data_IF_939294396167
#
_entry.id   IF_939294396167
#
_cell.length_a   1.000
_cell.length_b   1.000
_cell.length_c   1.000
_cell.angle_alpha   90.00
_cell.angle_beta   90.00
_cell.angle_gamma   90.00
#
_symmetry.space_group_name_H-M   'P 1'
#
loop_
_entity.id
_entity.type
_entity.pdbx_description
1 polymer ?
#
# COMPACT_ATOMS: atom_id res chain seq x y z
N UNK A 1 -11.90 22.02 -3.40
CA UNK A 1 -11.26 21.02 -4.27
C UNK A 1 -10.27 20.70 -4.27
N UNK A 2 -8.82 21.63 -4.74
CA UNK A 2 -7.65 20.88 -4.35
C UNK A 2 -7.54 20.43 -3.04
N UNK A 3 -7.80 20.58 -1.59
CA UNK A 3 -7.27 19.95 -0.30
C UNK A 3 -8.12 18.88 -0.13
N UNK A 4 -9.57 18.41 -0.73
CA UNK A 4 -9.79 17.01 -0.61
C UNK A 4 -9.24 16.09 -1.32
N UNK A 5 -8.64 16.84 -3.11
CA UNK A 5 -7.74 15.89 -3.62
C UNK A 5 -6.41 15.17 -3.03
N UNK A 6 -5.84 16.41 -2.75
CA UNK A 6 -4.48 16.01 -1.64
C UNK A 6 -4.49 15.17 -0.80
N UNK A 7 -5.65 15.26 0.09
CA UNK A 7 -5.96 14.14 1.01
C UNK A 7 -6.18 13.16 0.85
N UNK A 8 -6.64 12.63 -0.87
CA UNK A 8 -6.98 11.16 -0.68
C UNK A 8 -5.58 11.30 -1.65
N UNK A 9 -4.95 11.72 -2.47
CA UNK A 9 -3.81 11.28 -2.47
C UNK A 9 -2.53 11.11 -1.76
N UNK A 10 -2.78 11.50 -0.35
CA UNK A 10 -1.53 11.11 1.01
C UNK A 10 -2.08 10.08 1.05
N UNK A 11 -3.58 9.69 1.49
CA UNK A 11 -3.47 8.26 1.98
C UNK A 11 -3.29 7.12 0.73
N UNK A 12 -3.70 7.32 -0.74
CA UNK A 12 -3.34 6.73 -1.66
C UNK A 12 -1.72 6.28 -1.73
N UNK A 13 -0.95 7.39 -2.01
CA UNK A 13 0.59 7.39 -1.82
C UNK A 13 0.97 6.57 -0.57
N UNK A 14 0.53 6.64 0.85
CA UNK A 14 0.87 5.71 1.77
C UNK A 14 0.51 4.52 1.80
N UNK A 15 -0.52 4.09 1.18
CA UNK A 15 -0.98 2.48 0.91
C UNK A 15 -0.11 1.99 -0.71
N UNK A 16 -0.04 2.71 -1.15
CA UNK A 16 1.34 2.18 -2.30
C UNK A 16 2.39 2.24 -2.05
N UNK A 17 3.37 2.69 -1.30
CA UNK A 17 4.02 2.17 -0.17
C UNK A 17 3.95 1.42 0.65
N UNK A 18 3.17 0.89 1.48
CA UNK A 18 2.75 -0.42 1.55
C UNK A 18 2.90 -1.56 1.03
N UNK A 19 2.10 -1.18 -0.26
CA UNK A 19 2.46 -2.66 -1.21
C UNK A 19 3.39 -3.01 -1.77
N UNK A 20 4.08 -1.66 -2.13
CA UNK A 20 5.48 -1.68 -2.87
C UNK A 20 6.27 -2.53 -1.68
N UNK A 21 6.33 -2.44 -0.36
CA UNK A 21 7.05 -3.04 0.83
C UNK A 21 6.58 -4.21 0.76
N UNK A 22 5.48 -5.03 0.91
CA UNK A 22 4.31 -6.02 0.73
C UNK A 22 5.52 -7.04 -0.56
N UNK A 23 5.13 -6.29 -1.52
CA UNK A 23 6.09 -7.25 -2.83
C UNK A 23 7.41 -7.76 -2.72
N UNK A 24 7.82 -6.92 -2.15
CA UNK A 24 9.73 -7.06 -1.97
C UNK A 24 9.67 -7.80 -1.11
N UNK A 25 9.01 -7.71 0.62
CA UNK A 25 8.97 -9.09 1.04
C UNK A 25 8.94 -9.73 0.69
N UNK A 26 7.70 -10.70 -0.18
CA UNK A 26 7.15 -11.66 -0.80
C UNK A 26 7.88 -12.23 -2.19
N UNK A 27 9.38 -11.34 -2.05
CA UNK A 27 10.04 -11.14 -3.58
C UNK A 27 9.90 -11.12 -4.36
N UNK A 28 8.67 -10.62 -5.30
CA UNK A 28 8.00 -9.87 -6.28
C UNK A 28 8.50 -8.50 -6.41
N UNK A 29 8.58 -8.33 -7.93
CA UNK A 29 8.55 -7.07 -8.50
C UNK A 29 7.73 -6.03 -8.38
N UNK A 30 7.91 -5.03 -7.14
CA UNK A 30 7.06 -3.69 -7.21
C UNK A 30 6.62 -3.67 -9.11
N UNK A 31 5.07 -3.35 -8.94
CA UNK A 31 5.03 -3.18 -10.65
C UNK A 31 3.84 -1.30 -10.35
N UNK A 32 4.18 -0.23 -10.28
CA UNK A 32 3.42 1.03 -10.58
C UNK A 32 3.57 1.47 -11.73
N UNK A 33 2.51 1.77 -12.81
CA UNK A 33 0.72 1.40 -12.10
C UNK A 33 0.57 0.51 -12.20
N UNK A 34 -0.44 -0.15 -11.23
CA UNK A 34 -0.87 -1.08 -11.13
C UNK A 34 -2.23 -1.28 -12.85
N UNK A 35 -2.19 -2.69 -13.15
CA UNK A 35 -3.00 -2.89 -14.90
C UNK A 35 -4.26 -2.93 -14.03
N UNK A 36 -5.28 -2.07 -13.84
CA UNK A 36 -6.39 -2.31 -13.67
C UNK A 36 -7.25 -3.68 -13.65
N UNK A 37 -7.51 -4.15 -12.52
CA UNK A 37 -7.50 -5.57 -12.55
C UNK A 37 -8.90 -5.58 -13.00
N UNK A 38 -9.34 -6.69 -13.98
CA UNK A 38 -10.80 -6.18 -13.73
C UNK A 38 -11.32 -7.37 -12.55
N UNK A 39 -12.57 -7.66 -11.84
CA UNK A 39 -12.84 -8.43 -11.32
C UNK A 39 -13.19 -9.95 -11.56
N UNK A 40 -11.96 -10.27 -10.75
CA UNK A 40 -11.57 -11.92 -11.22
C UNK A 40 -12.20 -13.51 -10.70
N UNK A 41 -12.73 -14.17 -11.36
CA UNK A 41 -13.51 -15.08 -10.86
C UNK A 41 -12.98 -16.36 -9.78
N UNK A 42 -13.71 -17.12 -8.94
CA UNK A 42 -13.33 -18.15 -7.70
C UNK A 42 -12.35 -19.24 -8.99
N UNK A 43 -12.58 -19.17 -10.17
CA UNK A 43 -12.42 -20.33 -10.89
C UNK A 43 -10.92 -20.11 -11.29
N UNK A 44 -10.26 -18.69 -11.71
CA UNK A 44 -9.21 -18.36 -11.91
C UNK A 44 -8.16 -18.59 -10.07
N UNK A 45 -9.06 -18.30 -9.36
CA UNK A 45 -8.06 -18.47 -8.13
C UNK A 45 -7.22 -20.20 -7.96
N UNK A 46 -8.33 -20.88 -8.25
CA UNK A 46 -7.91 -22.33 -8.19
C UNK A 46 -6.97 -22.75 -9.13
N UNK A 47 -6.96 -22.46 -10.67
CA UNK A 47 -6.02 -22.41 -11.81
C UNK A 47 -4.65 -21.86 -11.57
N UNK A 48 -4.43 -21.10 -10.46
CA UNK A 48 -3.19 -20.32 -10.53
C UNK A 48 -2.15 -21.25 -10.22
N UNK A 49 -1.12 -21.26 -10.91
CA UNK A 49 -0.06 -21.97 -11.31
C UNK A 49 1.15 -22.17 -10.48
N UNK A 50 1.11 -20.35 -10.20
CA UNK A 50 2.39 -20.37 -9.27
C UNK A 50 1.96 -18.84 -8.25
N UNK A 51 2.64 -19.04 -7.69
CA UNK A 51 2.77 -18.59 -6.11
C UNK A 51 2.47 -16.92 -6.49
N UNK A 52 3.61 -16.31 -7.09
CA UNK A 52 2.77 -14.90 -7.94
C UNK A 52 1.98 -14.81 -8.66
N UNK A 53 1.53 -15.42 -9.30
CA UNK A 53 -0.01 -15.03 -9.88
C UNK A 53 -0.99 -15.14 -8.99
N UNK A 54 -0.89 -16.67 -7.93
CA UNK A 54 -2.09 -16.53 -6.69
C UNK A 54 -1.40 -14.95 -5.77
N UNK A 55 -0.65 -14.44 -5.69
CA UNK A 55 -0.51 -13.39 -4.91
C UNK A 55 -1.01 -11.72 -5.84
N UNK A 56 -0.84 -12.11 -6.97
CA UNK A 56 -1.36 -10.94 -7.94
C UNK A 56 -3.25 -10.69 -8.31
N UNK A 57 -3.14 -12.33 -7.97
CA UNK A 57 -4.72 -12.41 -7.86
C UNK A 57 -5.79 -11.81 -6.29
N UNK A 58 -4.64 -12.27 -5.56
CA UNK A 58 -5.53 -11.73 -4.33
C UNK A 58 -5.17 -10.35 -3.68
N UNK A 59 -3.97 -9.88 -4.18
CA UNK A 59 -3.44 -8.19 -3.66
C UNK A 59 -4.36 -7.29 -3.31
N UNK A 60 -4.32 -6.63 -2.49
CA UNK A 60 -4.81 -5.58 -1.24
C UNK A 60 -4.82 -4.28 -2.11
N UNK A 61 -5.62 -4.36 -3.64
CA UNK A 61 -6.04 -3.32 -4.33
C UNK A 61 -6.85 -2.58 -3.69
N UNK A 62 -6.65 -1.30 -3.30
CA UNK A 62 -8.25 -0.59 -2.64
C UNK A 62 -8.92 0.12 -3.61
N UNK A 63 -10.05 0.41 -3.09
CA UNK A 63 -11.30 1.00 -4.25
C UNK A 63 -10.92 2.35 -5.20
N UNK A 64 -10.18 2.75 -4.80
CA UNK A 64 -9.73 4.14 -5.12
C UNK A 64 -8.68 3.99 -6.70
N UNK A 65 -8.22 2.17 -6.70
CA UNK A 65 -7.85 2.26 -8.24
C UNK A 65 -8.70 1.71 -9.20
N UNK A 66 -10.03 1.35 -8.83
CA UNK A 66 -10.87 0.93 -10.06
C UNK A 66 -10.80 2.15 -10.93
N UNK A 67 -11.62 1.65 -12.33
CA UNK A 67 -12.03 2.70 -13.45
C UNK A 67 -13.25 3.88 -13.32
N UNK A 68 -13.98 3.54 -12.30
CA UNK A 68 -14.94 4.04 -11.96
C UNK A 68 -14.82 5.20 -10.84
N UNK A 69 -13.27 5.32 -10.25
CA UNK A 69 -13.13 6.73 -9.36
C UNK A 69 -12.52 7.42 -10.72
N UNK A 70 -13.11 8.20 -11.10
CA UNK A 70 -12.22 9.49 -11.76
C UNK A 70 -10.98 10.39 -11.30
N UNK A 71 -11.20 9.81 -9.73
CA UNK A 71 -9.96 10.69 -9.15
C UNK A 71 -8.61 9.45 -9.57
N UNK A 72 -8.18 10.00 -10.99
CA UNK A 72 -6.83 8.58 -11.51
C UNK A 72 -6.02 9.68 -11.05
N UNK A 73 -5.18 9.43 -9.73
CA UNK A 73 -4.35 9.81 -9.07
C UNK A 73 -3.02 9.14 -9.69
N UNK A 74 -3.17 8.50 -10.42
CA UNK A 74 -1.43 7.92 -11.27
C UNK A 74 -0.33 8.62 -11.68
N UNK A 75 -1.29 10.16 -11.79
CA UNK A 75 -0.08 11.21 -12.99
C UNK A 75 0.65 11.89 -11.16
N UNK A 76 -0.25 11.45 -10.19
CA UNK A 76 0.56 12.23 -8.98
C UNK A 76 0.64 11.38 -8.27
N UNK A 77 0.73 10.24 -8.04
CA UNK A 77 0.93 9.13 -7.32
C UNK A 77 2.87 9.28 -7.24
N UNK A 78 3.29 8.83 -8.39
CA UNK A 78 5.02 9.33 -8.24
C UNK A 78 5.38 10.29 -7.34
N UNK A 79 4.84 11.74 -7.76
CA UNK A 79 5.42 12.82 -7.11
C UNK A 79 5.02 12.97 -5.55
N UNK A 80 3.62 12.38 -5.36
CA UNK A 80 3.40 11.94 -3.53
C UNK A 80 3.52 11.24 -2.86
N UNK A 81 4.39 10.17 -3.59
CA UNK A 81 5.02 9.12 -2.84
C UNK A 81 6.55 9.32 -2.50
N UNK A 82 7.11 10.36 -3.97
CA UNK A 82 8.58 10.89 -3.50
C UNK A 82 8.25 11.94 -2.13
N UNK A 83 7.12 12.49 -2.00
CA UNK A 83 6.75 13.83 -1.31
C UNK A 83 6.52 13.27 0.27
N UNK A 84 6.20 12.10 0.16
CA UNK A 84 6.14 10.83 1.25
C UNK A 84 6.78 10.74 2.11
N UNK A 85 7.71 9.86 0.99
CA UNK A 85 9.53 9.23 1.43
C UNK A 85 10.04 10.77 1.98
N UNK A 86 10.16 11.53 1.09
CA UNK A 86 11.13 12.89 1.33
C UNK A 86 10.26 13.12 3.63
N UNK A 87 9.24 13.70 3.30
CA UNK A 87 8.77 14.25 4.45
C UNK A 87 8.39 13.39 5.63
N UNK A 88 8.10 11.95 5.10
CA UNK A 88 7.64 11.01 6.57
C UNK A 88 8.57 9.87 6.03
N UNK A 89 9.47 9.72 6.05
CA UNK A 89 10.36 8.37 5.97
C UNK A 89 10.46 6.98 6.36
N UNK A 90 9.49 7.58 7.43
CA UNK A 90 9.23 6.83 8.59
C UNK A 90 8.58 5.77 8.69
N UNK A 91 7.01 5.97 7.16
CA UNK A 91 5.71 5.37 6.88
C UNK A 91 6.65 4.06 6.16
N UNK A 92 7.67 4.23 5.41
CA UNK A 92 8.01 3.36 4.42
C UNK A 92 9.08 2.27 5.89
N UNK A 93 9.63 2.35 6.62
CA UNK A 93 10.27 1.77 7.12
C UNK A 93 9.50 1.13 8.56
N UNK A 94 8.23 1.48 8.70
CA UNK A 94 7.29 0.81 9.58
C UNK A 94 6.83 -0.07 8.85
N UNK A 95 5.97 0.11 7.79
CA UNK A 95 6.00 -0.83 6.70
C UNK A 95 6.89 -2.37 6.27
N UNK A 96 8.07 -1.84 6.16
CA UNK A 96 9.40 -2.93 6.24
C UNK A 96 9.84 -3.24 7.09
N UNK A 97 9.37 -2.70 8.44
CA UNK A 97 10.09 -3.60 9.54
C UNK A 97 8.75 -4.29 10.32
N UNK A 98 7.33 -3.96 10.22
CA UNK A 98 6.42 -4.96 10.45
C UNK A 98 5.81 -5.81 9.44
N UNK A 99 6.37 -6.05 8.36
CA UNK A 99 5.79 -7.31 7.80
C UNK A 99 7.35 -7.82 7.49
N UNK A 100 8.20 -7.24 7.51
CA UNK A 100 9.61 -7.81 7.36
C UNK A 100 9.94 -8.93 9.04
N UNK A 101 9.20 -8.70 9.90
CA UNK A 101 9.26 -9.49 11.32
C UNK A 101 8.03 -10.32 10.62
N UNK A 102 6.68 -9.82 10.03
CA UNK A 102 5.51 -10.86 10.14
C UNK A 102 6.02 -12.12 8.96
N UNK A 103 6.81 -11.46 7.65
CA UNK A 103 7.40 -13.12 7.19
C UNK A 103 8.22 -13.63 8.00
N UNK A 104 8.99 -13.54 9.22
CA UNK A 104 9.70 -14.71 9.28
C UNK A 104 9.01 -15.25 10.15
N UNK A 105 7.76 -14.86 10.86
CA UNK A 105 6.95 -15.85 11.55
C UNK A 105 6.57 -17.05 10.21
N UNK A 106 6.61 -16.78 9.34
CA UNK A 106 6.31 -17.81 8.13
C UNK A 106 7.87 -18.29 8.08
N UNK A 107 7.73 -19.78 8.60
CA UNK A 107 8.76 -20.72 8.41
C UNK A 107 8.93 -21.11 7.40
N UNK A 108 10.05 -21.28 6.09
CA UNK A 108 10.04 -21.95 4.94
C UNK A 108 10.17 -21.18 3.47
N UNK A 109 9.19 -21.73 2.61
CA UNK A 109 8.91 -21.34 1.40
C UNK A 109 7.49 -20.64 1.63
N UNK A 110 7.53 -19.20 0.50
CA UNK A 110 6.60 -18.43 0.64
C UNK A 110 5.56 -19.66 -0.54
N UNK A 111 4.82 -19.98 0.43
CA UNK A 111 3.71 -20.53 -0.18
C UNK A 111 1.95 -20.00 -0.37
N UNK A 112 1.37 -20.48 -0.29
CA UNK A 112 -0.47 -19.77 -0.29
C UNK A 112 -0.49 -19.06 1.19
N UNK A 113 -0.37 -19.89 2.32
CA UNK A 113 -0.72 -19.42 3.32
C UNK A 113 -0.27 -18.38 3.64
N UNK A 114 1.39 -18.52 3.44
CA UNK A 114 2.10 -17.44 4.06
C UNK A 114 1.83 -15.89 3.40
N UNK A 115 1.48 -16.49 1.79
CA UNK A 115 0.69 -15.07 1.31
C UNK A 115 -0.67 -14.25 1.98
N UNK A 116 -0.86 -15.65 2.22
CA UNK A 116 -2.73 -15.10 2.72
C UNK A 116 -2.47 -14.33 4.34
N UNK A 117 -1.73 -14.73 4.77
CA UNK A 117 -0.98 -14.15 6.52
C UNK A 117 -0.83 -12.41 6.11
N UNK A 118 0.25 -12.60 4.93
CA UNK A 118 0.71 -11.36 4.97
C UNK A 118 0.19 -10.38 4.27
N UNK A 119 -1.11 -10.78 3.15
CA UNK A 119 -2.05 -9.87 3.37
C UNK A 119 -3.55 -9.17 4.33
N UNK A 120 -3.03 -10.07 4.95
CA UNK A 120 -4.11 -10.12 6.36
C UNK A 120 -3.25 -8.89 7.19
N UNK A 121 -1.61 -9.18 7.47
CA UNK A 121 -0.60 -8.35 8.07
C UNK A 121 -0.48 -6.94 7.46
N UNK A 122 -0.82 -6.89 5.80
CA UNK A 122 -0.61 -6.05 5.37
C UNK A 122 -2.02 -4.92 5.55
N UNK A 123 -2.90 -5.38 5.46
CA UNK A 123 -4.24 -4.77 6.12
C UNK A 123 -4.14 -4.09 7.64
N UNK A 124 -3.94 -4.79 8.57
CA UNK A 124 -3.51 -4.53 9.82
C UNK A 124 -2.87 -3.27 10.37
N UNK A 125 -1.40 -3.15 9.39
CA UNK A 125 -0.32 -2.32 9.62
C UNK A 125 -1.06 -0.94 8.52
N UNK A 126 -1.52 -1.86 7.33
CA UNK A 126 -2.28 -0.50 6.46
C UNK A 126 -3.28 0.86 7.18
N UNK A 127 -4.04 -0.13 7.84
CA UNK A 127 -5.16 0.55 9.33
C UNK A 127 -4.69 1.46 10.04
N UNK A 128 -3.64 1.02 10.53
CA UNK A 128 -3.23 2.14 11.91
C UNK A 128 -2.27 2.95 10.65
N UNK A 129 -1.70 3.37 10.05
CA UNK A 129 -1.45 4.19 9.23
C UNK A 129 -1.89 4.84 8.70
N UNK A 130 -3.12 4.53 7.91
CA UNK A 130 -4.26 5.53 7.77
C UNK A 130 -4.67 6.03 8.80
N UNK A 131 -5.10 5.54 10.19
CA UNK A 131 -5.24 6.38 10.84
C UNK A 131 -4.86 7.48 11.22
N UNK A 132 -3.27 7.29 11.55
CA UNK A 132 -2.26 7.99 11.74
C UNK A 132 -2.02 9.42 10.77
N UNK A 133 -1.98 9.06 9.17
CA UNK A 133 -2.41 9.91 8.84
C UNK A 133 -3.37 10.85 8.80
N UNK A 134 -4.76 10.37 8.70
CA UNK A 134 -5.91 10.98 9.44
C UNK A 134 -5.68 12.19 10.32
N UNK A 135 -5.12 11.34 11.67
CA UNK A 135 -4.81 12.36 12.86
C UNK A 135 -4.36 13.20 12.11
N UNK A 136 -2.98 13.28 11.63
CA UNK A 136 -2.04 14.34 11.49
C UNK A 136 -3.54 15.45 10.31
N UNK A 137 -4.13 14.75 8.96
CA UNK A 137 -4.68 15.92 8.89
C UNK A 137 -5.96 16.16 9.18
N UNK A 138 -6.48 15.89 10.40
CA UNK A 138 -7.72 16.40 11.40
C UNK A 138 -7.22 16.95 12.28
N UNK A 139 -5.91 17.03 12.81
CA UNK A 139 -5.14 18.10 13.64
C UNK A 139 -4.87 19.48 13.21
N UNK A 140 -5.75 20.32 13.53
CA UNK A 140 -5.74 21.90 13.29
C UNK A 140 -4.51 22.64 13.52
N UNK A 141 -3.64 21.63 14.34
CA UNK A 141 -2.08 22.02 14.71
C UNK A 141 -1.28 21.34 14.18
N UNK A 142 -0.99 21.82 12.82
CA UNK A 142 0.21 21.72 12.61
C UNK A 142 1.14 22.82 13.06
N UNK A 143 2.50 22.20 13.67
CA UNK A 143 2.76 23.49 14.37
C UNK A 143 3.58 23.67 13.39
N UNK A 144 3.73 25.14 13.05
CA UNK A 144 3.68 26.49 12.32
C UNK A 144 5.85 26.13 12.85
N UNK A 145 6.05 25.38 13.73
CA UNK A 145 7.95 25.51 14.37
C UNK A 145 8.79 24.94 13.46
N UNK A 146 8.38 24.33 11.73
CA UNK A 146 9.69 23.23 11.52
C UNK A 146 9.75 23.77 10.13
N UNK A 147 9.72 25.16 9.90
CA UNK A 147 10.41 25.59 9.01
C UNK A 147 10.97 26.75 9.28
N UNK A 148 12.23 26.02 9.52
CA UNK A 148 13.70 26.95 9.16
C UNK A 148 13.98 26.19 8.33
N UNK A 149 14.57 27.41 6.92
CA UNK A 149 15.06 28.05 6.52
C UNK A 149 14.26 28.76 5.33
#
# INVERSE_FOLDING_TARGET
MAKSMNIHLLTEASNVIGLTELRLILGFTPSVPWNHRQRQSKEELVSSTSIKDYYELKEPILVLHGPEYEFLLEKHLKPAIAFIDKRFPSIRVIYREFLGESIRTCKGEIDRNAVDLMIEEYYYIYQRVRKAVDEVRFDNNCPSSFIKE
#
